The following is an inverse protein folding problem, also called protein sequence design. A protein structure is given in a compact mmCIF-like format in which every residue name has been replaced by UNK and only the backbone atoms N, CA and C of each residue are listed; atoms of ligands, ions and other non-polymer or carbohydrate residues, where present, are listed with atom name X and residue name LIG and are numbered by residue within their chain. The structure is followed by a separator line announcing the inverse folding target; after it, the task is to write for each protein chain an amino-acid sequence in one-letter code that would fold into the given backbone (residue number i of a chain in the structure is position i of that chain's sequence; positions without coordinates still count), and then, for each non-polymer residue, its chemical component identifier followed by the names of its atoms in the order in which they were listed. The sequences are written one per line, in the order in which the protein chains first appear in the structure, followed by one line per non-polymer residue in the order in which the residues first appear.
data_IF_910541981020
#
_entry.id   IF_910541981020
#
_cell.length_a   1.000
_cell.length_b   1.000
_cell.length_c   1.000
_cell.angle_alpha   90.00
_cell.angle_beta   90.00
_cell.angle_gamma   90.00
#
_symmetry.space_group_name_H-M   'P 1'
#
loop_
_entity.id
_entity.type
_entity.pdbx_description
1 polymer ?
#
# COMPACT_ATOMS: atom_id res chain seq x y z
N UNK A 1 -8.78 12.43 -60.55
CA UNK A 1 -8.93 13.35 -59.07
C UNK A 1 -8.21 12.61 -58.16
N UNK A 2 -7.47 13.46 -57.79
CA UNK A 2 -6.12 12.84 -56.66
C UNK A 2 -6.38 12.86 -55.52
N UNK A 3 -6.20 11.82 -54.99
CA UNK A 3 -6.66 11.39 -53.12
C UNK A 3 -5.98 12.89 -51.94
N UNK A 4 -6.98 13.12 -51.56
CA UNK A 4 -6.70 13.67 -50.35
C UNK A 4 -6.85 13.53 -48.94
N UNK A 5 -5.17 13.36 -48.88
CA UNK A 5 -4.56 13.10 -47.08
C UNK A 5 -5.65 13.58 -46.29
N UNK A 6 -6.44 13.14 -45.41
CA UNK A 6 -6.72 14.39 -44.43
C UNK A 6 -6.13 13.73 -42.96
N UNK A 7 -5.33 14.87 -42.14
CA UNK A 7 -4.86 14.81 -40.95
C UNK A 7 -6.19 13.88 -39.99
N UNK A 8 -5.26 12.82 -39.90
CA UNK A 8 -6.35 11.91 -39.14
C UNK A 8 -5.38 12.72 -37.12
N UNK A 9 -6.62 13.24 -36.32
CA UNK A 9 -5.87 13.07 -35.15
C UNK A 9 -4.90 12.29 -34.49
N UNK A 10 -4.31 12.45 -33.72
CA UNK A 10 -2.98 10.85 -33.40
C UNK A 10 -4.52 10.73 -31.95
N UNK A 11 -5.06 9.55 -32.35
CA UNK A 11 -5.73 8.86 -31.32
C UNK A 11 -4.59 8.09 -30.10
N UNK A 12 -4.77 8.63 -28.89
CA UNK A 12 -4.00 8.71 -27.59
C UNK A 12 -4.77 7.39 -26.87
N UNK A 13 -4.27 6.11 -27.18
CA UNK A 13 -4.55 5.01 -26.42
C UNK A 13 -4.33 4.96 -25.18
N UNK A 14 -5.18 4.44 -24.14
CA UNK A 14 -4.64 4.39 -22.64
C UNK A 14 -4.97 2.38 -22.78
N UNK A 15 -3.26 2.27 -22.38
CA UNK A 15 -3.74 0.87 -21.85
C UNK A 15 -2.69 0.26 -20.23
N UNK A 16 -3.50 -0.78 -19.72
CA UNK A 16 -2.78 -0.64 -18.16
C UNK A 16 -1.89 -1.31 -18.56
N UNK A 17 -0.86 -0.28 -18.07
CA UNK A 17 0.43 -1.23 -18.10
C UNK A 17 0.87 -2.37 -16.97
N UNK A 18 0.05 -2.39 -15.65
CA UNK A 18 0.11 -3.05 -14.88
C UNK A 18 -0.91 -3.36 -14.05
N UNK A 19 -1.34 -4.63 -13.44
CA UNK A 19 -2.51 -4.66 -12.42
C UNK A 19 -2.01 -5.49 -11.25
N UNK A 20 -2.36 -4.99 -10.35
CA UNK A 20 -2.30 -5.22 -8.77
C UNK A 20 -3.28 -5.36 -8.57
N UNK A 21 -3.42 -6.75 -7.65
CA UNK A 21 -4.52 -7.72 -7.20
C UNK A 21 -4.51 -8.58 -5.86
N UNK A 22 -5.20 -9.18 -5.70
CA UNK A 22 -5.65 -9.86 -4.28
C UNK A 22 -4.90 -9.46 -3.23
N UNK A 23 -4.89 -8.59 -2.89
CA UNK A 23 -3.83 -8.29 -1.80
C UNK A 23 -5.00 -7.07 -1.05
N UNK A 24 -6.39 -7.03 -1.24
CA UNK A 24 -7.38 -6.35 -0.37
C UNK A 24 -8.50 -7.76 -0.35
N UNK A 25 -9.09 -7.71 0.84
CA UNK A 25 -10.04 -8.24 1.46
C UNK A 25 -11.29 -7.58 1.36
N UNK A 26 -11.46 -6.36 1.29
CA UNK A 26 -12.23 -5.51 1.34
C UNK A 26 -12.24 -4.13 0.52
N UNK A 27 -13.44 -3.37 0.03
CA UNK A 27 -13.38 -2.52 -0.99
C UNK A 27 -12.22 -1.55 -0.79
N UNK A 28 -11.38 -1.27 -2.03
CA UNK A 28 -10.57 -0.24 -1.72
C UNK A 28 -11.05 0.98 -2.08
N UNK A 29 -10.89 2.08 -0.98
CA UNK A 29 -11.27 3.47 -0.62
C UNK A 29 -10.47 4.07 -1.13
N UNK A 30 -9.09 4.24 -1.21
CA UNK A 30 -7.86 5.01 -1.36
C UNK A 30 -6.82 4.64 -2.27
N UNK A 31 -6.09 4.78 -3.01
CA UNK A 31 -4.92 4.88 -3.77
C UNK A 31 -4.08 6.03 -3.65
N UNK A 32 -2.60 6.27 -3.23
CA UNK A 32 -1.97 7.59 -3.32
C UNK A 32 -0.66 6.98 -3.56
N UNK A 33 0.23 7.84 -4.40
CA UNK A 33 1.19 7.41 -4.85
C UNK A 33 2.80 8.55 -3.56
N UNK A 34 3.93 7.55 -3.60
CA UNK A 34 4.79 8.08 -2.56
C UNK A 34 5.68 8.76 -3.64
N UNK A 35 6.16 10.16 -2.84
CA UNK A 35 6.90 11.17 -3.10
C UNK A 35 8.53 10.82 -3.26
N UNK A 36 8.86 9.45 -3.25
CA UNK A 36 10.05 8.40 -3.77
C UNK A 36 9.85 8.05 -4.83
N UNK A 37 9.12 8.56 -5.97
CA UNK A 37 8.66 7.83 -7.39
C UNK A 37 9.21 6.06 -7.55
N UNK A 38 9.55 5.54 -6.19
CA UNK A 38 9.06 4.28 -6.36
C UNK A 38 7.72 3.47 -5.68
N UNK A 39 7.55 4.37 -4.40
CA UNK A 39 6.66 3.28 -4.06
C UNK A 39 5.21 4.17 -4.04
N UNK A 40 3.84 3.28 -4.33
CA UNK A 40 2.66 3.79 -3.64
C UNK A 40 1.53 3.36 -2.51
N UNK A 41 0.47 3.26 -2.09
CA UNK A 41 -0.16 2.85 -1.21
C UNK A 41 -1.82 2.57 -1.55
N UNK A 42 -2.19 1.50 -1.49
CA UNK A 42 -4.00 1.24 -1.23
C UNK A 42 -4.41 0.95 0.18
N UNK A 43 -5.53 1.58 0.51
CA UNK A 43 -6.15 1.42 1.45
C UNK A 43 -7.64 0.69 1.13
N UNK A 44 -8.27 0.24 2.39
CA UNK A 44 -9.49 -0.65 2.09
C UNK A 44 -10.01 0.21 3.64
N UNK A 45 -11.23 -0.37 3.91
CA UNK A 45 -11.47 -0.47 5.20
C UNK A 45 -10.83 -0.72 6.25
N UNK A 46 -9.77 -1.73 6.86
CA UNK A 46 -9.50 -2.27 7.49
C UNK A 46 -7.34 -2.35 7.10
N UNK A 47 -6.93 -2.34 6.66
CA UNK A 47 -5.73 -2.45 5.52
C UNK A 47 -5.55 -1.04 4.74
N UNK A 48 -3.98 -1.20 4.92
CA UNK A 48 -3.14 0.21 4.03
C UNK A 48 -2.07 -0.78 3.78
N UNK A 49 -2.07 -1.01 2.58
CA UNK A 49 -0.94 -1.49 1.78
C UNK A 49 0.15 -0.53 1.12
N UNK A 50 1.37 -1.18 1.07
CA UNK A 50 2.89 -0.62 0.39
C UNK A 50 3.12 -1.28 -0.87
N UNK A 51 2.55 -0.33 -1.88
CA UNK A 51 3.43 -1.51 -3.08
C UNK A 51 4.57 -0.92 -3.95
N UNK A 52 5.56 -1.14 -4.62
CA UNK A 52 6.26 -0.85 -5.28
C UNK A 52 6.15 -0.94 -6.81
N UNK A 53 6.25 -0.16 -8.13
CA UNK A 53 5.87 0.25 -8.98
C UNK A 53 6.24 -0.98 -9.86
N UNK A 54 7.58 -1.30 -9.55
CA UNK A 54 8.78 -2.30 -10.21
C UNK A 54 8.31 -3.79 -9.98
N UNK A 55 7.57 -4.00 -8.95
CA UNK A 55 7.11 -5.44 -7.99
C UNK A 55 5.40 -5.40 -8.17
N UNK A 56 4.93 -6.12 -8.96
CA UNK A 56 3.93 -5.96 -9.37
C UNK A 56 3.11 -7.44 -8.28
N UNK A 57 3.70 -8.49 -7.58
CA UNK A 57 3.43 -9.77 -7.25
C UNK A 57 3.61 -9.94 -5.64
N UNK A 58 4.25 -8.43 -5.02
CA UNK A 58 4.28 -8.37 -3.46
C UNK A 58 4.17 -7.12 -3.05
N UNK A 59 3.44 -6.85 -1.90
CA UNK A 59 3.56 -5.57 -1.61
C UNK A 59 4.41 -5.83 -0.13
N UNK A 60 5.29 -4.86 0.42
CA UNK A 60 6.04 -4.48 1.42
C UNK A 60 5.68 -4.58 2.86
N UNK A 61 6.13 -5.08 4.13
CA UNK A 61 5.59 -5.09 5.14
C UNK A 61 7.06 -4.45 5.75
N UNK A 62 6.56 -3.04 6.78
CA UNK A 62 7.49 -2.60 7.80
C UNK A 62 7.24 -3.36 8.98
N UNK A 63 6.44 -4.34 9.03
CA UNK A 63 6.77 -5.37 10.11
C UNK A 63 7.50 -6.52 9.64
N UNK A 64 8.97 -6.61 9.05
CA UNK A 64 9.65 -7.75 9.74
C UNK A 64 11.21 -7.60 9.38
N UNK A 65 11.71 -7.84 10.58
CA UNK A 65 12.35 -8.75 10.95
C UNK A 65 14.44 -8.26 9.98
N UNK A 66 15.68 -8.06 10.28
CA UNK A 66 16.53 -7.47 9.76
C UNK A 66 16.77 -8.56 8.21
N UNK A 67 17.15 -7.80 7.62
CA UNK A 67 17.10 -7.50 6.16
C UNK A 67 17.99 -8.89 6.05
N UNK A 68 18.69 -9.18 6.71
CA UNK A 68 19.94 -10.50 7.00
C UNK A 68 19.31 -11.55 7.09
N UNK A 69 18.15 -12.00 7.39
CA UNK A 69 17.80 -13.49 7.29
C UNK A 69 16.91 -13.52 6.44
N UNK A 70 16.78 -12.65 5.43
CA UNK A 70 16.44 -13.62 3.69
C UNK A 70 16.93 -14.24 3.06
N UNK A 71 18.31 -14.36 3.42
CA UNK A 71 18.74 -14.93 2.17
C UNK A 71 19.46 -16.81 2.42
N UNK A 72 18.60 -17.01 3.71
CA UNK A 72 18.60 -18.76 4.18
C UNK A 72 17.32 -19.39 3.56
N UNK A 73 16.13 -18.58 3.95
CA UNK A 73 15.30 -19.81 3.81
C UNK A 73 14.29 -19.69 2.87
N UNK A 74 14.53 -20.91 1.70
CA UNK A 74 13.90 -21.79 0.81
C UNK A 74 12.86 -21.87 0.66
N UNK A 75 12.10 -21.54 1.89
CA UNK A 75 10.33 -22.90 1.90
C UNK A 75 9.52 -21.55 2.46
N UNK A 76 8.56 -21.19 1.67
CA UNK A 76 7.25 -21.55 1.86
C UNK A 76 6.73 -19.42 2.36
N UNK A 77 5.80 -19.16 1.89
CA UNK A 77 4.95 -19.22 1.05
C UNK A 77 4.61 -18.32 0.62
N UNK A 78 4.39 -18.32 -1.40
CA UNK A 78 3.32 -17.51 -1.85
C UNK A 78 1.97 -16.09 -1.10
N UNK A 79 2.25 -14.89 -2.63
CA UNK A 79 1.61 -13.80 -2.52
C UNK A 79 0.82 -12.96 -1.06
N UNK A 80 2.19 -12.97 -0.28
CA UNK A 80 1.35 -12.79 0.58
C UNK A 80 1.53 -10.90 0.50
N UNK A 81 0.57 -10.02 0.21
CA UNK A 81 0.38 -8.76 0.69
C UNK A 81 0.31 -8.27 1.77
N UNK A 82 1.67 -7.85 1.84
CA UNK A 82 2.12 -7.31 3.45
C UNK A 82 1.63 -5.67 3.29
N UNK A 83 1.16 -5.45 4.49
CA UNK A 83 0.18 -4.39 4.73
C UNK A 83 1.51 -3.13 5.52
N UNK A 84 1.35 -1.90 5.85
CA UNK A 84 1.93 -1.39 6.58
C UNK A 84 1.01 -0.82 7.87
N UNK A 85 -0.51 -0.86 7.54
CA UNK A 85 -1.46 -0.57 8.94
C UNK A 85 -2.29 -1.80 8.77
N UNK A 86 -2.62 -2.35 9.62
CA UNK A 86 -4.11 -3.54 10.13
C UNK A 86 -4.77 -2.93 11.30
N UNK A 87 -5.60 -2.88 11.18
CA UNK A 87 -6.95 -2.55 12.22
C UNK A 87 -7.46 -3.28 12.67
N UNK A 88 -7.68 -4.99 11.78
CA UNK A 88 -8.22 -5.52 12.08
C UNK A 88 -8.30 -6.35 13.41
N UNK A 89 -9.39 -6.22 14.37
CA UNK A 89 -9.71 -7.05 15.06
C UNK A 89 -9.56 -8.27 15.09
N UNK A 90 -9.08 -9.15 16.25
CA UNK A 90 -9.24 -10.11 16.55
C UNK A 90 -10.91 -11.03 16.02
N UNK A 91 -11.55 -10.62 16.97
CA UNK A 91 -13.09 -11.17 16.37
C UNK A 91 -13.64 -9.51 15.61
N UNK A 92 -14.24 -10.46 14.19
CA UNK A 92 -14.75 -9.45 13.50
C UNK A 92 -16.06 -8.66 14.14
N UNK A 93 -17.35 -9.10 15.09
CA UNK A 93 -17.82 -9.10 15.37
C UNK A 93 -17.73 -7.56 16.78
N UNK A 94 -16.20 -7.11 16.73
CA UNK A 94 -15.94 -6.38 17.51
C UNK A 94 -15.32 -5.01 16.91
N UNK A 95 -15.69 -5.31 15.41
CA UNK A 95 -15.26 -4.22 14.52
C UNK A 95 -15.82 -2.81 15.00
N UNK A 96 -15.13 -1.83 15.19
CA UNK A 96 -15.53 -0.76 15.75
C UNK A 96 -15.41 0.60 14.98
N UNK A 97 -14.51 0.08 14.24
CA UNK A 97 -12.98 1.37 13.18
C UNK A 97 -13.14 0.94 12.08
N UNK A 98 -13.25 1.95 10.79
CA UNK A 98 -12.69 1.17 10.10
C UNK A 98 -12.21 2.47 9.08
N UNK A 99 -11.31 2.25 8.26
CA UNK A 99 -10.05 2.95 7.70
C UNK A 99 -11.27 4.07 6.48
N UNK A 100 -11.53 5.38 6.42
CA UNK A 100 -11.73 5.95 5.61
C UNK A 100 -10.94 6.84 4.10
N UNK A 101 -10.45 7.19 4.56
CA UNK A 101 -8.69 7.85 3.60
C UNK A 101 -7.83 7.41 3.94
N UNK A 102 -6.51 7.09 3.04
CA UNK A 102 -5.20 7.41 3.47
C UNK A 102 -4.79 8.44 2.41
N UNK A 103 -3.79 8.83 2.70
CA UNK A 103 -2.95 9.83 1.49
C UNK A 103 -1.37 9.81 2.01
N UNK A 104 -0.47 9.87 1.08
CA UNK A 104 1.08 10.56 1.27
C UNK A 104 1.77 11.86 1.43
N UNK A 105 2.15 11.92 1.94
CA UNK A 105 2.62 13.51 2.23
C UNK A 105 3.43 14.02 0.97
N UNK A 106 2.90 14.56 0.17
CA UNK A 106 3.51 14.97 -1.36
C UNK A 106 4.49 15.48 -1.09
N UNK A 107 6.03 15.84 -0.08
CA UNK A 107 7.27 16.15 0.12
C UNK A 107 8.11 15.24 0.46
N UNK A 108 7.23 14.10 1.60
CA UNK A 108 7.75 13.46 2.84
C UNK A 108 7.69 12.29 2.43
N UNK A 109 8.69 11.14 1.87
CA UNK A 109 8.45 9.80 1.74
C UNK A 109 8.29 9.08 2.33
N UNK A 110 8.41 9.41 3.99
CA UNK A 110 7.78 8.52 4.91
C UNK A 110 6.95 8.45 5.91
N UNK A 111 6.15 9.87 4.95
CA UNK A 111 5.27 10.44 6.28
C UNK A 111 3.67 10.11 5.43
N UNK A 112 2.79 9.29 5.58
CA UNK A 112 1.44 9.19 5.14
C UNK A 112 0.14 9.66 6.50
N UNK A 113 -0.57 10.16 6.20
CA UNK A 113 -1.81 10.16 6.97
C UNK A 113 -2.94 8.79 6.47
N UNK A 114 -3.97 8.74 7.60
CA UNK A 114 -5.44 7.75 7.40
C UNK A 114 -6.22 8.46 8.22
N UNK A 115 -7.42 8.06 7.81
CA UNK A 115 -8.72 8.85 8.83
C UNK A 115 -9.67 7.68 8.94
N UNK A 116 -10.34 7.72 9.91
CA UNK A 116 -11.46 6.81 10.18
C UNK A 116 -12.96 7.23 10.75
N UNK A 117 -13.59 5.96 10.76
CA UNK A 117 -14.99 6.43 10.97
C UNK A 117 -15.61 6.96 12.02
N UNK A 118 -14.59 6.64 13.08
CA UNK A 118 -14.74 7.74 14.51
C UNK A 118 -14.19 8.99 14.71
N UNK A 119 -13.68 9.19 13.13
CA UNK A 119 -13.43 11.20 12.86
C UNK A 119 -12.32 11.17 13.38
N UNK A 120 -11.40 9.86 13.58
CA UNK A 120 -9.89 10.53 13.76
C UNK A 120 -9.14 10.67 12.53
N UNK A 121 -7.68 11.56 12.51
CA UNK A 121 -6.77 11.60 11.76
C UNK A 121 -5.78 10.84 12.35
N UNK A 122 -5.11 9.71 11.81
CA UNK A 122 -3.93 9.96 12.24
C UNK A 122 -2.46 10.33 11.58
N UNK A 123 -1.64 10.15 12.02
CA UNK A 123 -0.09 11.07 11.14
C UNK A 123 0.88 9.62 11.48
N UNK A 124 1.11 9.15 10.33
CA UNK A 124 2.04 7.50 10.20
C UNK A 124 3.44 8.43 10.02
N UNK A 125 4.85 8.17 10.92
CA UNK A 125 6.02 8.15 10.12
C UNK A 125 6.53 5.91 10.33
N UNK A 126 6.80 6.18 8.57
CA UNK A 126 7.68 4.72 8.31
C UNK A 126 8.84 4.08 8.76
N UNK A 127 9.23 5.55 9.07
CA UNK A 127 10.90 5.25 9.76
C UNK A 127 10.72 4.88 11.22
N UNK A 128 9.91 5.28 11.95
CA UNK A 128 9.20 4.84 13.37
C UNK A 128 8.94 3.68 13.48
N UNK A 129 8.09 3.18 12.34
CA UNK A 129 7.63 1.92 12.36
C UNK A 129 8.55 0.81 11.81
N UNK A 130 9.90 1.05 11.25
CA UNK A 130 10.81 0.66 10.63
C UNK A 130 11.88 -0.19 12.51
N UNK A 131 11.36 0.95 14.00
CA UNK A 131 12.45 0.69 14.73
C UNK A 131 11.75 -0.12 15.68
N UNK A 132 10.84 -0.48 15.53
CA UNK A 132 9.59 -1.35 16.40
C UNK A 132 10.84 -2.59 17.10
N UNK A 133 11.56 -2.63 17.30
CA UNK A 133 11.91 -3.83 18.30
C UNK A 133 11.58 -3.35 19.78
N UNK A 134 10.15 -3.18 19.71
CA UNK A 134 9.25 -3.38 20.97
C UNK A 134 9.80 -4.61 21.80
N UNK A 135 10.56 -5.17 22.53
CA UNK A 135 11.01 -6.09 23.59
C UNK A 135 9.50 -6.31 24.38
N UNK A 136 9.07 -7.16 24.25
CA UNK A 136 7.83 -7.90 24.81
C UNK A 136 9.04 -8.73 25.95
N UNK A 137 9.30 -7.96 27.11
CA UNK A 137 9.03 -8.43 28.41
C UNK A 137 9.97 -7.52 28.90
N UNK A 138 9.70 -6.84 30.45
CA UNK A 138 9.62 -7.48 31.20
C UNK A 138 8.24 -6.41 32.46
N UNK A 139 7.41 -7.26 33.28
CA UNK A 139 6.49 -7.50 33.98
C UNK A 139 5.97 -8.74 33.97
#
# INVERSE_FOLDING_TARGET
MVPVLRPMDLMVEATPRRVFANAHTYHINSISVNSDYETYMSADDLRINLWNFEITNQSFSILSLPITSWLESRVFRSSVSEYIVDIKPANMEELTEVITAAEFHPHHCNTFVYSSSKGTIRLCDMRASALCDRHTKCE
#
